data_IF_474537651873
#
_entry.id   IF_474537651873
#
_cell.length_a   1.000
_cell.length_b   1.000
_cell.length_c   1.000
_cell.angle_alpha   90.00
_cell.angle_beta   90.00
_cell.angle_gamma   90.00
#
_symmetry.space_group_name_H-M   'P 1'
#
loop_
_entity.id
_entity.type
_entity.pdbx_description
1 polymer ?
#
# COMPACT_ATOMS: atom_id res chain seq x y z
N UNK A 1 25.36 3.91 33.03
CA UNK A 1 26.11 4.27 31.71
C UNK A 1 24.82 5.42 30.94
N UNK A 2 24.78 6.54 30.21
CA UNK A 2 24.24 7.38 29.88
C UNK A 2 23.90 6.34 28.29
N UNK A 3 22.71 6.17 28.19
CA UNK A 3 22.31 6.04 26.84
C UNK A 3 22.03 6.98 26.34
N UNK A 4 22.87 7.85 25.64
CA UNK A 4 22.81 9.00 24.63
C UNK A 4 21.92 8.36 23.42
N UNK A 5 20.43 9.36 23.41
CA UNK A 5 19.70 8.10 22.41
C UNK A 5 20.18 9.05 20.74
N UNK A 6 21.07 10.00 20.69
CA UNK A 6 21.94 9.89 19.38
C UNK A 6 22.99 9.31 18.98
N UNK A 7 23.40 8.86 20.42
CA UNK A 7 24.55 7.52 19.49
C UNK A 7 23.58 6.52 18.63
N UNK A 8 22.48 6.06 18.85
CA UNK A 8 21.62 4.88 18.64
C UNK A 8 20.37 5.20 17.47
N UNK A 9 20.30 6.54 18.00
CA UNK A 9 19.21 7.27 17.05
C UNK A 9 18.89 7.27 15.47
N UNK A 10 17.85 7.23 15.41
CA UNK A 10 17.96 7.62 13.83
C UNK A 10 16.74 9.14 13.66
N UNK A 11 17.20 9.61 12.63
CA UNK A 11 16.75 11.02 11.74
C UNK A 11 15.99 10.93 10.66
N UNK A 12 14.12 11.31 10.73
CA UNK A 12 13.65 10.71 9.75
C UNK A 12 12.79 12.36 9.70
N UNK A 13 13.18 12.60 8.31
CA UNK A 13 12.15 13.54 7.89
C UNK A 13 11.55 13.01 6.54
N UNK A 14 10.21 13.71 6.43
CA UNK A 14 9.75 13.39 4.94
C UNK A 14 8.98 14.84 4.21
N UNK A 15 8.63 14.58 3.18
CA UNK A 15 8.20 15.49 2.13
C UNK A 15 7.18 15.23 1.19
N UNK A 16 5.62 15.59 1.38
CA UNK A 16 4.82 15.28 0.43
C UNK A 16 5.34 16.01 -0.87
N UNK A 17 5.36 15.58 -1.95
CA UNK A 17 5.96 16.08 -3.47
C UNK A 17 4.50 16.61 -4.46
N UNK A 18 3.67 15.32 -3.73
CA UNK A 18 2.31 15.21 -4.74
C UNK A 18 1.27 14.25 -4.09
N UNK A 19 0.82 14.30 -4.93
CA UNK A 19 -0.72 13.65 -4.36
C UNK A 19 -0.23 11.59 -3.99
N UNK A 20 0.61 11.89 -5.05
CA UNK A 20 0.54 10.11 -5.10
C UNK A 20 2.11 10.06 -4.42
N UNK A 21 3.14 10.47 -4.49
CA UNK A 21 4.63 10.82 -3.56
C UNK A 21 5.16 11.55 -2.97
N UNK A 22 5.99 10.63 -1.87
CA UNK A 22 6.22 10.96 -0.67
C UNK A 22 8.09 10.51 -0.50
N UNK A 23 8.76 11.53 -0.61
CA UNK A 23 10.24 11.82 -0.47
C UNK A 23 10.47 11.15 1.41
N UNK A 24 11.52 10.29 1.54
CA UNK A 24 11.60 10.10 2.82
C UNK A 24 13.22 10.39 2.91
N UNK A 25 13.71 11.72 3.61
CA UNK A 25 15.03 11.54 3.91
C UNK A 25 15.32 11.07 5.53
N UNK A 26 16.20 9.80 5.28
CA UNK A 26 16.90 9.17 6.46
C UNK A 26 17.94 9.10 6.60
N UNK A 27 18.50 9.80 7.95
CA UNK A 27 20.24 10.07 8.26
C UNK A 27 20.25 8.83 9.30
N UNK A 28 21.29 8.01 9.62
CA UNK A 28 21.96 7.61 10.74
C UNK A 28 22.97 8.14 11.12
N UNK A 29 23.46 7.80 12.63
CA UNK A 29 24.59 8.15 12.72
C UNK A 29 25.80 6.74 12.39
N UNK A 30 26.59 7.16 11.63
CA UNK A 30 27.17 5.55 11.08
C UNK A 30 28.57 5.33 12.17
N UNK A 31 28.76 5.78 13.24
CA UNK A 31 29.32 5.35 14.19
C UNK A 31 28.58 4.27 15.20
N UNK A 32 27.46 4.12 15.42
CA UNK A 32 26.82 3.03 15.97
C UNK A 32 26.02 1.94 14.70
N UNK A 33 26.59 0.73 14.87
CA UNK A 33 26.51 -0.46 14.06
C UNK A 33 25.19 -1.45 14.43
N UNK A 34 24.32 -0.88 15.24
CA UNK A 34 22.84 -1.03 15.58
C UNK A 34 21.70 -0.01 14.41
N UNK A 35 22.41 1.31 14.04
CA UNK A 35 21.44 1.93 13.13
C UNK A 35 22.10 1.86 11.63
N UNK A 36 20.81 1.52 11.08
CA UNK A 36 20.93 1.80 9.44
C UNK A 36 20.27 2.72 8.46
N UNK A 37 20.49 3.64 8.22
CA UNK A 37 19.24 4.34 7.51
C UNK A 37 18.58 3.65 6.09
N UNK A 38 19.53 2.68 5.75
CA UNK A 38 19.36 2.27 4.47
C UNK A 38 17.98 0.89 4.84
N UNK A 39 18.71 0.05 5.99
CA UNK A 39 17.77 -0.94 6.55
C UNK A 39 16.64 -0.43 6.72
N UNK A 40 16.23 0.64 7.66
CA UNK A 40 14.65 1.66 8.11
C UNK A 40 14.30 1.83 6.50
N UNK A 41 15.01 2.26 6.14
CA UNK A 41 14.27 3.25 4.22
C UNK A 41 13.10 1.61 3.77
N UNK A 42 14.36 0.94 4.08
CA UNK A 42 13.58 -0.49 3.22
C UNK A 42 12.62 -1.38 4.29
N UNK A 43 12.55 -0.89 5.57
CA UNK A 43 11.62 -1.40 6.44
C UNK A 43 10.03 -0.48 6.00
N UNK A 44 10.28 0.99 5.88
CA UNK A 44 9.29 1.73 5.48
C UNK A 44 8.83 1.52 4.45
N UNK A 45 9.42 1.02 3.18
CA UNK A 45 9.00 0.92 1.91
C UNK A 45 7.65 -0.78 2.45
N UNK A 46 8.45 -1.91 2.64
CA UNK A 46 7.41 -2.66 3.27
C UNK A 46 6.12 -2.64 4.09
N UNK A 47 6.42 -1.79 5.03
CA UNK A 47 5.16 -1.29 5.93
C UNK A 47 4.25 -0.76 5.34
N UNK A 48 4.68 0.15 3.87
CA UNK A 48 3.71 0.96 3.11
C UNK A 48 2.81 -0.32 2.11
N UNK A 49 3.40 -1.40 1.64
CA UNK A 49 2.98 -1.73 0.75
C UNK A 49 2.16 -2.91 1.73
N UNK A 50 2.49 -3.30 2.97
CA UNK A 50 1.43 -4.19 3.73
C UNK A 50 0.17 -3.34 4.12
N UNK A 51 0.89 -2.01 4.37
CA UNK A 51 -0.82 -0.94 4.59
C UNK A 51 -1.53 -0.95 3.57
N UNK A 52 -1.30 -1.17 2.07
CA UNK A 52 -1.49 -1.04 0.81
C UNK A 52 -2.50 -2.17 0.51
N UNK A 53 -1.81 -3.48 0.80
CA UNK A 53 -2.28 -4.17 0.66
C UNK A 53 -3.69 -5.03 1.98
N UNK A 54 -3.44 -4.12 2.97
CA UNK A 54 -4.54 -4.71 3.82
C UNK A 54 -5.57 -3.26 3.82
N UNK A 55 -5.42 -2.08 3.15
CA UNK A 55 -6.45 -1.51 2.67
C UNK A 55 -7.29 -2.06 1.34
N UNK A 56 -6.49 -2.65 0.42
CA UNK A 56 -7.19 -3.36 -0.74
C UNK A 56 -7.97 -5.03 -0.60
N UNK A 57 -7.78 -5.31 0.67
CA UNK A 57 -8.21 -6.40 1.64
C UNK A 57 -9.84 -5.90 2.20
N UNK A 58 -9.65 -4.93 2.64
CA UNK A 58 -10.95 -3.89 3.36
C UNK A 58 -11.87 -3.31 2.30
N UNK A 59 -11.16 -2.87 1.48
CA UNK A 59 -12.32 -1.83 0.28
C UNK A 59 -12.98 -3.26 -0.46
N UNK A 60 -12.45 -4.38 -0.50
CA UNK A 60 -12.69 -5.47 -1.69
C UNK A 60 -13.55 -6.33 -0.75
N UNK A 61 -14.45 -6.05 0.77
CA UNK A 61 -15.30 -6.83 1.15
C UNK A 61 -16.59 -5.55 0.80
N UNK A 62 -16.27 -4.36 0.36
CA UNK A 62 -17.12 -3.66 -0.04
C UNK A 62 -17.77 -3.90 -1.15
N UNK A 63 -17.09 -4.46 -2.14
CA UNK A 63 -17.24 -3.93 -3.89
C UNK A 63 -17.60 -5.87 -4.55
N UNK A 64 -18.43 -6.78 -4.04
CA UNK A 64 -18.79 -7.98 -3.82
C UNK A 64 -20.26 -7.64 -4.57
N UNK A 65 -20.59 -6.15 -5.17
CA UNK A 65 -21.85 -6.33 -5.38
C UNK A 65 -21.96 -5.22 -6.99
N UNK A 66 -21.44 -5.65 -8.23
CA UNK A 66 -21.59 -5.46 -9.37
C UNK A 66 -22.12 -6.18 -10.14
N UNK A 67 -23.45 -6.12 -10.47
CA UNK A 67 -24.46 -7.71 -10.96
C UNK A 67 -23.69 -7.53 -12.59
N UNK A 68 -23.43 -9.31 -13.03
CA UNK A 68 -23.77 -9.66 -14.07
C UNK A 68 -25.07 -9.48 -14.93
N UNK A 69 -25.07 -8.47 -16.24
CA UNK A 69 -26.37 -8.20 -16.23
C UNK A 69 -27.41 -9.53 -16.54
N UNK A 70 -28.35 -9.49 -16.65
CA UNK A 70 -29.68 -9.97 -17.21
C UNK A 70 -29.76 -9.34 -19.29
N UNK A 71 -29.54 -10.76 -19.59
CA UNK A 71 -29.74 -10.58 -21.39
C UNK A 71 -30.86 -11.04 -21.61
N UNK A 72 -31.99 -10.28 -20.98
CA UNK A 72 -33.04 -10.29 -21.44
C UNK A 72 -33.39 -9.95 -22.51
N UNK A 73 -32.81 -10.90 -23.86
CA UNK A 73 -33.83 -9.93 -24.73
C UNK A 73 -34.59 -11.70 -25.41
N UNK A 74 -36.23 -11.31 -24.72
CA UNK A 74 -37.17 -12.24 -25.19
C UNK A 74 -38.14 -11.73 -26.82
N UNK A 75 -37.24 -13.10 -27.29
CA UNK A 75 -38.21 -13.50 -28.37
C UNK A 75 -38.69 -12.20 -29.94
N UNK A 76 -39.52 -12.94 -30.63
CA UNK A 76 -39.90 -13.82 -31.02
C UNK A 76 -39.37 -14.44 -32.37
N UNK A 77 -40.23 -15.39 -33.32
CA UNK A 77 -40.26 -15.73 -34.63
C UNK A 77 -39.13 -17.26 -34.91
N UNK A 78 -39.73 -18.21 -35.71
CA UNK A 78 -40.69 -18.42 -36.59
C UNK A 78 -41.13 -20.33 -36.35
N UNK A 79 -42.01 -19.89 -35.93
CA UNK A 79 -43.23 -21.33 -36.57
C UNK A 79 -42.36 -23.14 -36.99
N UNK A 80 -43.17 -23.98 -36.49
CA UNK A 80 -43.39 -25.39 -36.30
C UNK A 80 -43.44 -26.21 -37.92
N UNK A 81 -42.76 -27.20 -38.95
CA UNK A 81 -43.23 -28.23 -39.49
C UNK A 81 -42.11 -28.19 -40.69
N UNK A 82 -41.15 -29.47 -40.92
CA UNK A 82 -41.93 -31.00 -41.02
C UNK A 82 -40.72 -31.62 -40.58
#
# INVERSE_FOLDING_TARGET
MPTDVAADGYGVSYIIASEDLIFFHISSNKSSPETDSTRFGQRIKQAMEDMRELLERQTSSVDSSKGEKKSLIDSPSADASS
#
